data_IF_047120465403
#
_entry.id   IF_047120465403
#
_cell.length_a   1.000
_cell.length_b   1.000
_cell.length_c   1.000
_cell.angle_alpha   90.00
_cell.angle_beta   90.00
_cell.angle_gamma   90.00
#
_symmetry.space_group_name_H-M   'P 1'
#
loop_
_entity.id
_entity.type
_entity.pdbx_description
1 polymer ?
#
# COMPACT_ATOMS: atom_id res chain seq x y z
N UNK A 1 19.70 -16.46 -16.48
CA UNK A 1 21.20 -17.37 -16.31
C UNK A 1 21.94 -16.45 -14.95
N UNK A 2 21.22 -16.80 -14.03
CA UNK A 2 21.85 -16.87 -12.28
C UNK A 2 22.41 -18.21 -12.31
N UNK A 3 23.45 -19.00 -11.87
CA UNK A 3 23.09 -20.39 -12.18
C UNK A 3 22.96 -20.90 -10.55
N UNK A 4 22.07 -22.12 -10.46
CA UNK A 4 21.97 -23.06 -9.54
C UNK A 4 23.43 -23.36 -9.32
N UNK A 5 23.82 -23.15 -7.92
CA UNK A 5 24.83 -24.28 -7.33
C UNK A 5 24.57 -24.90 -6.58
N UNK A 6 24.55 -26.27 -7.25
CA UNK A 6 24.33 -27.60 -6.24
C UNK A 6 25.29 -27.85 -5.89
N UNK A 7 25.25 -27.56 -4.35
CA UNK A 7 26.46 -28.51 -3.37
C UNK A 7 25.88 -29.79 -2.47
N UNK A 8 26.92 -30.99 -3.26
CA UNK A 8 26.46 -32.14 -2.84
C UNK A 8 26.17 -32.67 -1.89
N UNK A 9 25.11 -33.44 -1.50
CA UNK A 9 24.92 -33.90 -0.02
C UNK A 9 25.68 -35.07 0.10
N UNK A 10 26.81 -35.15 1.21
CA UNK A 10 27.08 -36.35 1.99
C UNK A 10 26.35 -37.07 2.92
N UNK A 11 26.30 -38.05 2.98
CA UNK A 11 25.23 -39.17 4.00
C UNK A 11 25.12 -38.79 5.58
N UNK A 12 24.46 -38.21 6.38
CA UNK A 12 24.90 -38.03 7.37
C UNK A 12 23.88 -39.01 8.62
N UNK A 13 25.04 -39.86 8.71
CA UNK A 13 24.71 -41.70 9.56
C UNK A 13 23.73 -40.90 10.56
N UNK A 14 22.87 -41.81 11.09
CA UNK A 14 21.44 -41.95 11.74
C UNK A 14 22.55 -42.11 13.62
N UNK A 15 22.04 -40.78 14.17
CA UNK A 15 22.42 -41.86 15.95
C UNK A 15 21.59 -40.60 16.58
N UNK A 16 20.55 -40.44 17.16
CA UNK A 16 19.99 -40.13 18.11
C UNK A 16 19.74 -40.86 19.61
N UNK A 17 20.14 -40.85 20.96
CA UNK A 17 20.32 -39.23 21.72
C UNK A 17 21.00 -39.75 22.70
N UNK A 18 21.70 -39.29 24.00
CA UNK A 18 20.11 -38.58 24.96
C UNK A 18 20.65 -37.51 25.46
N UNK A 19 19.16 -37.24 26.37
CA UNK A 19 18.57 -35.99 26.79
C UNK A 19 19.75 -35.73 27.92
N UNK A 20 20.35 -34.16 27.81
CA UNK A 20 21.54 -33.68 29.01
C UNK A 20 21.03 -32.64 28.60
N UNK A 21 19.66 -31.90 29.55
CA UNK A 21 19.26 -30.39 30.20
C UNK A 21 21.03 -29.73 29.74
N UNK A 22 20.96 -28.50 28.54
CA UNK A 22 21.87 -27.72 28.89
C UNK A 22 21.51 -26.36 29.80
N UNK A 23 22.03 -26.42 31.07
CA UNK A 23 22.45 -24.85 31.98
C UNK A 23 22.48 -23.78 31.18
N UNK A 24 23.32 -23.99 30.38
CA UNK A 24 23.68 -22.02 29.25
C UNK A 24 23.05 -22.09 28.40
N UNK A 25 22.00 -22.31 28.78
CA UNK A 25 21.15 -21.27 27.61
C UNK A 25 21.74 -19.62 27.42
N UNK A 26 21.68 -19.09 26.70
CA UNK A 26 22.02 -17.74 26.60
C UNK A 26 21.03 -16.70 27.25
N UNK A 27 21.36 -16.07 27.93
CA UNK A 27 20.22 -15.33 28.72
C UNK A 27 20.33 -14.25 27.35
N UNK A 28 19.29 -14.31 26.84
CA UNK A 28 18.93 -12.93 25.64
C UNK A 28 18.80 -11.81 26.73
N UNK A 29 19.74 -11.14 27.00
CA UNK A 29 20.21 -9.99 27.96
C UNK A 29 19.22 -9.14 26.72
N UNK A 30 18.18 -8.66 27.66
CA UNK A 30 17.36 -7.51 27.04
C UNK A 30 17.74 -6.49 27.10
N UNK A 31 19.12 -6.19 26.32
CA UNK A 31 19.55 -4.73 26.23
C UNK A 31 18.19 -3.79 26.43
N UNK A 32 18.47 -2.55 27.08
CA UNK A 32 16.99 -1.75 27.11
C UNK A 32 17.51 -1.13 25.88
N UNK A 33 16.42 -1.39 24.78
CA UNK A 33 16.63 -0.84 23.28
C UNK A 33 16.12 0.28 23.52
N UNK A 34 17.46 1.11 22.90
CA UNK A 34 17.02 2.78 23.40
C UNK A 34 15.79 3.23 23.00
N UNK A 35 14.76 3.64 24.28
CA UNK A 35 13.84 4.53 24.06
C UNK A 35 13.66 5.35 22.58
N UNK A 36 14.79 5.96 22.20
CA UNK A 36 15.67 6.79 21.10
C UNK A 36 14.94 6.36 19.90
N UNK A 37 15.53 4.92 19.38
CA UNK A 37 15.28 4.32 18.51
C UNK A 37 13.95 3.78 17.57
N UNK A 38 13.42 3.62 18.47
CA UNK A 38 11.38 3.56 18.33
C UNK A 38 10.85 4.64 18.63
N UNK A 39 11.24 5.78 19.20
CA UNK A 39 10.16 6.71 18.54
C UNK A 39 11.31 7.76 17.13
N UNK A 40 12.20 7.40 16.55
CA UNK A 40 13.06 7.46 15.40
C UNK A 40 12.25 6.93 14.21
N UNK A 41 11.84 5.44 14.87
CA UNK A 41 11.50 4.70 13.45
C UNK A 41 9.83 4.97 13.71
N UNK A 42 9.13 5.77 14.50
CA UNK A 42 8.07 5.84 14.35
C UNK A 42 7.65 7.55 13.50
N UNK A 43 8.35 8.41 14.11
CA UNK A 43 8.34 9.39 13.55
C UNK A 43 8.91 9.29 11.65
N UNK A 44 9.57 8.63 11.34
CA UNK A 44 10.10 8.52 9.65
C UNK A 44 9.17 7.27 9.48
N UNK A 45 8.67 6.66 10.06
CA UNK A 45 7.51 5.95 9.18
C UNK A 45 6.19 6.64 8.98
N UNK A 46 6.11 7.28 9.80
CA UNK A 46 4.45 8.52 9.83
C UNK A 46 5.18 9.19 8.59
N UNK A 47 6.16 10.11 8.37
CA UNK A 47 6.78 11.15 7.26
C UNK A 47 6.88 10.17 5.93
N UNK A 48 7.29 9.08 6.03
CA UNK A 48 7.24 8.33 4.64
C UNK A 48 5.80 7.71 4.33
N UNK A 49 4.75 7.32 5.20
CA UNK A 49 3.41 7.43 4.72
C UNK A 49 2.65 8.75 4.68
N UNK A 50 3.10 9.75 4.37
CA UNK A 50 2.43 11.20 4.06
C UNK A 50 2.43 10.62 2.22
N UNK A 51 3.31 10.66 1.90
CA UNK A 51 3.45 10.10 0.45
C UNK A 51 2.14 9.62 -0.24
N UNK A 52 1.77 8.44 0.48
CA UNK A 52 0.80 7.77 0.14
C UNK A 52 -0.40 7.74 0.44
N UNK A 53 -0.70 8.80 1.52
CA UNK A 53 -1.64 9.63 2.52
C UNK A 53 -2.55 10.84 1.57
N UNK A 54 -1.16 11.80 0.51
CA UNK A 54 -1.52 12.73 0.22
C UNK A 54 -1.93 12.20 -1.79
N UNK A 55 -1.15 11.06 -1.99
CA UNK A 55 -1.65 10.48 -3.20
C UNK A 55 -3.30 10.23 -3.32
N UNK A 56 -3.74 9.29 -2.30
CA UNK A 56 -4.81 8.86 -2.11
C UNK A 56 -5.97 9.84 -1.84
N UNK A 57 -5.29 10.99 -1.31
CA UNK A 57 -6.32 12.19 -1.04
C UNK A 57 -6.95 12.64 -2.20
N UNK A 58 -5.34 12.97 -3.00
CA UNK A 58 -5.66 13.83 -4.17
C UNK A 58 -6.44 12.18 -5.19
N UNK A 59 -6.25 11.85 -5.51
CA UNK A 59 -7.34 10.75 -6.25
C UNK A 59 -8.43 10.48 -5.69
N UNK A 60 -8.83 10.44 -4.38
CA UNK A 60 -10.18 10.16 -3.47
C UNK A 60 -10.98 11.52 -3.70
N UNK A 61 -10.50 13.05 -3.25
CA UNK A 61 -11.33 14.22 -3.62
C UNK A 61 -11.53 14.25 -4.78
N UNK A 62 -10.85 13.88 -6.19
CA UNK A 62 -11.46 14.10 -7.54
C UNK A 62 -12.26 13.74 -7.69
N UNK A 63 -12.41 12.08 -7.25
CA UNK A 63 -13.99 11.53 -8.03
C UNK A 63 -14.82 12.09 -7.16
N UNK A 64 -14.88 12.13 -6.22
CA UNK A 64 -15.89 13.03 -5.36
C UNK A 64 -16.02 14.61 -6.11
N UNK A 65 -15.68 15.38 -6.26
CA UNK A 65 -15.81 16.63 -7.03
C UNK A 65 -16.58 16.50 -8.54
N UNK A 66 -15.78 15.27 -9.19
CA UNK A 66 -16.58 15.39 -11.31
C UNK A 66 -18.05 14.74 -10.39
N UNK A 67 -18.30 14.19 -9.24
CA UNK A 67 -19.74 14.08 -9.37
C UNK A 67 -20.78 15.09 -9.14
N UNK A 68 -19.67 16.44 -8.27
CA UNK A 68 -20.94 17.15 -7.73
C UNK A 68 -21.75 18.02 -8.70
N UNK A 69 -22.94 18.49 -8.32
CA UNK A 69 -23.75 19.41 -9.17
C UNK A 69 -23.46 20.47 -9.48
N UNK A 70 -22.37 21.10 -8.68
CA UNK A 70 -21.73 22.47 -8.99
C UNK A 70 -21.13 22.02 -9.77
N UNK A 71 -19.84 21.20 -9.86
CA UNK A 71 -19.04 20.68 -10.86
C UNK A 71 -19.22 20.69 -12.35
N UNK A 72 -20.55 19.65 -12.23
CA UNK A 72 -21.31 19.35 -13.49
C UNK A 72 -22.01 20.41 -13.97
N UNK A 73 -22.30 21.13 -13.31
CA UNK A 73 -23.18 22.55 -13.90
C UNK A 73 -21.99 23.29 -14.57
N UNK A 74 -21.32 23.38 -14.10
CA UNK A 74 -19.98 24.66 -14.78
C UNK A 74 -19.27 23.83 -16.10
N UNK A 75 -19.06 22.35 -15.83
CA UNK A 75 -17.93 21.93 -16.98
C UNK A 75 -18.85 20.59 -17.59
N UNK A 76 -19.79 20.19 -17.28
CA UNK A 76 -20.47 19.14 -18.03
C UNK A 76 -21.33 19.85 -18.74
N UNK A 77 -22.68 20.19 -18.41
CA UNK A 77 -23.86 20.75 -18.81
C UNK A 77 -23.22 22.02 -19.75
N UNK A 78 -24.03 22.00 -20.84
CA UNK A 78 -23.39 22.40 -22.23
C UNK A 78 -22.24 21.89 -22.65
N UNK A 79 -21.44 21.18 -22.67
CA UNK A 79 -20.33 21.02 -23.12
C UNK A 79 -20.59 20.06 -23.74
N UNK A 80 -20.36 20.21 -25.44
CA UNK A 80 -20.68 19.16 -26.68
C UNK A 80 -21.93 19.16 -26.96
N UNK A 81 -23.12 20.41 -26.70
CA UNK A 81 -24.30 19.75 -25.95
C UNK A 81 -24.89 18.70 -25.23
N UNK A 82 -24.30 18.32 -24.17
CA UNK A 82 -24.68 17.82 -23.21
C UNK A 82 -26.11 18.34 -21.79
N UNK A 83 -26.94 17.56 -22.02
CA UNK A 83 -27.45 17.98 -21.01
C UNK A 83 -28.20 17.95 -19.28
N UNK A 84 -28.19 18.24 -18.95
CA UNK A 84 -27.86 18.70 -17.22
C UNK A 84 -28.61 17.18 -16.52
N UNK A 85 -29.85 16.34 -17.60
CA UNK A 85 -30.01 14.76 -17.40
C UNK A 85 -28.53 14.09 -17.20
N UNK A 86 -28.49 14.10 -18.73
CA UNK A 86 -27.17 13.39 -19.25
C UNK A 86 -25.51 13.39 -18.26
N UNK A 87 -25.79 14.70 -17.58
CA UNK A 87 -24.56 15.46 -16.61
C UNK A 87 -24.52 13.75 -15.33
N UNK A 88 -26.03 14.25 -15.13
CA UNK A 88 -26.19 13.34 -13.86
C UNK A 88 -26.72 12.10 -13.93
N UNK A 89 -26.61 11.27 -15.06
CA UNK A 89 -27.34 9.90 -15.57
C UNK A 89 -25.90 9.46 -14.19
N UNK A 90 -26.06 7.65 -15.04
CA UNK A 90 -25.17 6.88 -14.02
C UNK A 90 -24.03 6.83 -15.13
N UNK A 91 -22.77 6.25 -14.65
CA UNK A 91 -21.55 6.29 -15.21
C UNK A 91 -21.28 5.74 -16.42
N UNK A 92 -22.44 4.36 -16.64
CA UNK A 92 -22.52 3.90 -18.11
C UNK A 92 -23.34 4.88 -19.00
N UNK A 93 -24.16 5.48 -18.83
CA UNK A 93 -24.73 6.53 -19.09
C UNK A 93 -24.67 8.06 -19.54
N UNK A 94 -23.15 7.78 -18.80
CA UNK A 94 -22.46 9.19 -19.41
C UNK A 94 -22.27 9.67 -20.51
N UNK A 95 -22.48 11.16 -21.91
CA UNK A 95 -22.26 11.09 -22.83
C UNK A 95 -20.88 10.94 -22.98
N UNK A 96 -20.20 10.38 -24.22
CA UNK A 96 -19.03 9.76 -24.64
C UNK A 96 -18.04 10.87 -24.85
N UNK A 97 -18.41 12.46 -25.15
CA UNK A 97 -17.44 13.22 -25.10
C UNK A 97 -17.32 13.69 -23.63
N UNK A 98 -18.12 13.36 -22.37
CA UNK A 98 -17.27 13.65 -21.33
C UNK A 98 -16.60 12.35 -20.67
N UNK A 99 -16.67 11.55 -21.45
CA UNK A 99 -15.55 10.57 -21.01
C UNK A 99 -14.03 10.08 -21.74
N UNK A 100 -14.40 10.45 -22.98
CA UNK A 100 -13.03 10.22 -23.79
C UNK A 100 -11.88 11.72 -23.89
N UNK A 101 -12.32 12.31 -22.90
CA UNK A 101 -11.08 13.67 -23.37
C UNK A 101 -9.62 13.32 -23.02
#
# INVERSE_FOLDING_TARGET
MMPVAEESIPPQVSSSPPHSADPTAPTADSEPHDGGSRLYAIVVCVFASLGGLFFGYDQGVTGGVLVMDSFLADFCVDYGKNSAEMCRAQPHLLPSNWLTF
#
